data_IF_848623431271
#
_entry.id   IF_848623431271
#
_cell.length_a   1.000
_cell.length_b   1.000
_cell.length_c   1.000
_cell.angle_alpha   90.00
_cell.angle_beta   90.00
_cell.angle_gamma   90.00
#
_symmetry.space_group_name_H-M   'P 1'
#
loop_
_entity.id
_entity.type
_entity.pdbx_description
1 polymer ?
#
# COMPACT_ATOMS: atom_id res chain seq x y z
N UNK A 1 -33.18 27.58 28.46
CA UNK A 1 -33.12 27.27 27.12
C UNK A 1 -32.25 27.69 26.01
N UNK A 2 -31.20 27.73 25.61
CA UNK A 2 -30.58 28.10 24.41
C UNK A 2 -28.98 27.53 24.56
N UNK A 3 -28.25 26.20 23.53
CA UNK A 3 -27.77 25.50 23.18
C UNK A 3 -26.00 25.92 23.70
N UNK A 4 -25.47 24.71 24.58
CA UNK A 4 -24.08 25.19 24.11
C UNK A 4 -23.95 24.45 22.76
N UNK A 5 -22.62 25.46 22.20
CA UNK A 5 -22.01 25.01 21.01
C UNK A 5 -20.67 25.48 21.42
N UNK A 6 -19.70 24.27 22.33
CA UNK A 6 -18.63 23.91 22.13
C UNK A 6 -17.84 23.58 20.78
N UNK A 7 -17.29 25.14 20.84
CA UNK A 7 -16.91 24.84 19.33
C UNK A 7 -15.20 25.08 19.98
N UNK A 8 -14.52 23.90 19.44
CA UNK A 8 -13.06 24.08 20.03
C UNK A 8 -12.43 22.96 19.39
N UNK A 9 -11.97 23.04 18.19
CA UNK A 9 -10.96 22.63 16.64
C UNK A 9 -9.96 22.11 17.93
N UNK A 10 -9.77 21.08 18.43
CA UNK A 10 -8.20 20.23 19.03
C UNK A 10 -7.23 21.16 17.90
N UNK A 11 -6.23 21.91 18.34
CA UNK A 11 -5.37 22.02 17.82
C UNK A 11 -3.82 21.36 17.72
N UNK A 12 -4.25 19.65 19.00
CA UNK A 12 -3.39 18.89 18.79
C UNK A 12 -3.25 17.86 17.30
N UNK A 13 -4.53 17.74 17.21
CA UNK A 13 -4.82 16.73 15.69
C UNK A 13 -3.76 17.07 14.38
N UNK A 14 -3.68 18.46 14.40
CA UNK A 14 -2.69 18.94 12.71
C UNK A 14 -1.46 18.33 13.05
N UNK A 15 -0.80 18.51 14.47
CA UNK A 15 0.83 18.41 14.67
C UNK A 15 1.45 16.91 14.74
N UNK A 16 0.58 15.98 15.09
CA UNK A 16 0.95 14.81 14.98
C UNK A 16 0.78 13.80 13.01
N UNK A 17 0.36 14.87 12.09
CA UNK A 17 0.36 14.32 10.62
C UNK A 17 1.62 14.90 9.84
N UNK A 18 2.64 15.60 10.42
CA UNK A 18 3.64 16.43 10.11
C UNK A 18 5.16 16.19 10.99
N UNK A 19 5.82 15.26 10.61
CA UNK A 19 7.25 14.65 10.69
C UNK A 19 7.58 12.98 10.45
N UNK A 20 7.87 12.96 9.36
CA UNK A 20 8.66 11.67 9.00
C UNK A 20 8.94 11.32 7.85
N UNK A 21 7.84 11.60 7.08
CA UNK A 21 7.39 10.98 5.30
C UNK A 21 6.91 12.37 4.74
N UNK A 22 7.32 12.33 3.61
CA UNK A 22 6.50 13.42 2.34
C UNK A 22 5.38 12.45 1.64
N UNK A 23 4.20 12.75 2.08
CA UNK A 23 2.95 11.94 1.52
C UNK A 23 2.42 13.20 0.90
N UNK A 24 2.06 12.44 -0.26
CA UNK A 24 1.51 13.32 -1.33
C UNK A 24 0.05 12.85 -1.78
N UNK A 25 -0.75 13.49 -2.33
CA UNK A 25 -2.46 12.82 -2.62
C UNK A 25 -2.20 13.64 -4.24
N UNK A 26 -1.96 12.54 -4.94
CA UNK A 26 -1.83 13.36 -6.03
C UNK A 26 -3.16 13.43 -7.06
N UNK A 27 -3.96 12.58 -6.86
CA UNK A 27 -5.56 12.57 -7.31
C UNK A 27 -6.69 11.82 -6.26
N UNK A 28 -7.69 12.06 -6.49
CA UNK A 28 -8.76 11.03 -6.16
C UNK A 28 -8.25 9.54 -6.58
N UNK A 29 -7.75 8.79 -5.30
CA UNK A 29 -7.01 7.61 -5.40
C UNK A 29 -5.68 7.29 -5.53
N UNK A 30 -4.77 7.70 -6.00
CA UNK A 30 -3.42 8.51 -6.11
C UNK A 30 -3.00 8.76 -4.45
N UNK A 31 -2.12 7.82 -4.46
CA UNK A 31 -1.71 7.96 -2.48
C UNK A 31 0.23 7.61 -3.05
N UNK A 32 1.04 8.45 -2.33
CA UNK A 32 1.99 8.36 -2.26
C UNK A 32 2.74 8.58 -1.12
N UNK A 33 3.82 7.84 -0.78
CA UNK A 33 4.70 8.18 0.47
C UNK A 33 6.38 7.86 -0.06
N UNK A 34 6.90 9.12 0.00
CA UNK A 34 8.60 9.16 -0.41
C UNK A 34 9.30 9.52 0.73
N UNK A 35 10.16 9.08 0.95
CA UNK A 35 11.59 8.93 2.31
C UNK A 35 10.57 8.51 3.18
N UNK A 36 10.20 6.80 2.71
CA UNK A 36 9.97 6.42 3.62
C UNK A 36 11.23 5.08 4.50
N UNK A 37 11.49 4.98 5.67
CA UNK A 37 12.38 4.24 6.33
C UNK A 37 12.27 2.58 6.31
N UNK A 38 11.38 1.81 5.59
CA UNK A 38 10.71 0.64 5.72
C UNK A 38 11.96 -0.46 5.74
N UNK A 39 12.47 -1.06 6.60
CA UNK A 39 13.76 -2.24 6.00
C UNK A 39 13.56 -3.44 6.39
N UNK A 40 14.02 -4.22 6.00
CA UNK A 40 14.00 -5.41 6.30
C UNK A 40 13.78 -5.83 7.88
N UNK A 41 13.39 -6.93 8.02
CA UNK A 41 12.30 -7.45 9.40
C UNK A 41 11.32 -6.72 9.42
N UNK A 42 10.48 -5.36 9.61
CA UNK A 42 9.34 -4.62 9.13
C UNK A 42 8.34 -5.17 8.17
N UNK A 43 7.36 -4.19 8.59
CA UNK A 43 5.98 -4.44 8.08
C UNK A 43 5.45 -3.18 7.67
N UNK A 44 4.91 -3.03 6.73
CA UNK A 44 3.95 -1.97 6.57
C UNK A 44 2.39 -2.62 6.40
N UNK A 45 1.93 -2.27 7.42
CA UNK A 45 0.12 -2.33 7.38
C UNK A 45 -0.36 -1.15 6.70
N UNK A 46 -1.44 -1.64 5.27
CA UNK A 46 -1.91 -1.33 5.01
C UNK A 46 -3.58 -1.09 5.22
N UNK A 47 -4.31 0.24 5.49
CA UNK A 47 -5.92 -0.20 5.02
C UNK A 47 -6.54 1.10 4.37
N UNK A 48 -7.68 0.51 3.72
CA UNK A 48 -8.12 1.59 2.64
C UNK A 48 -9.18 0.86 1.90
N UNK A 49 -10.18 1.67 1.17
CA UNK A 49 -11.71 1.12 0.71
C UNK A 49 -11.28 1.29 -0.80
N UNK A 50 -11.46 -0.52 -1.18
CA UNK A 50 -11.80 -0.70 -2.94
C UNK A 50 -12.69 -0.07 -3.52
N UNK A 51 -12.82 0.81 -4.18
CA UNK A 51 -13.71 1.58 -4.92
C UNK A 51 -15.04 0.62 -5.84
N UNK A 52 -16.50 0.81 -5.90
CA UNK A 52 -17.16 -0.23 -6.00
C UNK A 52 -16.99 -0.68 -7.37
N UNK A 53 -16.64 0.13 -8.44
CA UNK A 53 -16.24 -0.06 -9.71
C UNK A 53 -14.80 -0.56 -10.28
N UNK A 54 -14.08 -0.86 -9.36
CA UNK A 54 -12.15 -1.06 -9.03
C UNK A 54 -12.34 -2.26 -10.44
N UNK A 55 -11.42 -2.28 -11.44
CA UNK A 55 -11.26 -3.33 -12.38
C UNK A 55 -9.74 -3.54 -11.63
N UNK A 56 -9.14 -2.73 -10.77
CA UNK A 56 -7.66 -3.39 -10.39
C UNK A 56 -7.29 -2.50 -9.37
N UNK A 57 -6.15 -2.15 -8.56
CA UNK A 57 -5.13 -1.60 -7.57
C UNK A 57 -3.86 -2.04 -7.67
N UNK A 58 -2.89 -1.07 -7.38
CA UNK A 58 -1.86 -1.41 -7.09
C UNK A 58 -0.95 -0.71 -6.01
N UNK A 59 -0.30 -1.61 -5.04
CA UNK A 59 0.39 -1.41 -3.95
C UNK A 59 1.52 -1.25 -4.80
N UNK A 60 2.39 -0.46 -4.94
CA UNK A 60 4.46 -0.56 -5.50
C UNK A 60 5.09 -0.44 -3.87
N UNK A 61 5.82 -1.10 -4.38
CA UNK A 61 7.17 -0.52 -2.73
C UNK A 61 8.46 -0.63 -3.69
N UNK A 62 9.44 0.47 -3.19
CA UNK A 62 10.79 0.40 -4.27
C UNK A 62 11.62 1.43 -3.37
N UNK A 63 11.95 1.95 -4.43
CA UNK A 63 13.25 3.12 -4.23
C UNK A 63 12.41 4.55 -4.97
N UNK A 64 11.57 4.48 -5.33
CA UNK A 64 10.89 5.60 -6.41
C UNK A 64 9.75 5.01 -7.30
N UNK A 65 9.20 5.70 -7.71
CA UNK A 65 8.06 5.23 -9.01
C UNK A 65 8.38 4.19 -10.33
N UNK A 66 9.78 4.79 -10.86
CA UNK A 66 10.53 3.37 -12.18
C UNK A 66 11.19 2.86 -11.57
N UNK A 67 11.39 2.41 -10.07
CA UNK A 67 12.81 1.26 -9.28
C UNK A 67 11.54 0.82 -8.33
N UNK A 68 10.81 -0.51 -8.52
CA UNK A 68 10.14 -0.82 -7.63
C UNK A 68 10.34 -2.30 -7.73
N UNK A 69 10.43 -2.78 -6.12
CA UNK A 69 10.81 -3.71 -6.05
C UNK A 69 9.88 -5.19 -5.67
N UNK A 70 8.55 -4.27 -5.16
CA UNK A 70 7.42 -4.82 -5.42
C UNK A 70 6.31 -4.35 -6.07
N UNK A 71 5.28 -4.72 -7.24
CA UNK A 71 4.22 -4.72 -7.60
C UNK A 71 3.11 -5.03 -7.54
N UNK A 72 2.68 -4.96 -6.46
CA UNK A 72 1.21 -5.96 -6.00
C UNK A 72 -0.13 -5.15 -6.65
N UNK A 73 -0.78 -6.03 -7.34
CA UNK A 73 -1.86 -5.35 -8.69
C UNK A 73 -2.70 -6.70 -8.38
N UNK A 74 -3.57 -6.75 -7.77
CA UNK A 74 -5.17 -7.71 -7.53
C UNK A 74 -5.78 -7.15 -8.83
N UNK A 75 -6.15 -7.56 -9.79
CA UNK A 75 -6.88 -7.79 -10.84
C UNK A 75 -8.52 -8.45 -11.00
N UNK A 76 -9.24 -7.81 -10.52
CA UNK A 76 -10.57 -8.32 -10.11
C UNK A 76 -11.21 -9.15 -11.45
N UNK A 77 -10.83 -8.83 -12.66
CA UNK A 77 -11.73 -9.46 -14.27
C UNK A 77 -10.84 -10.18 -14.60
N UNK A 78 -9.64 -10.45 -13.94
CA UNK A 78 -8.70 -11.59 -13.80
C UNK A 78 -8.89 -12.39 -12.86
N UNK A 79 -9.34 -12.51 -11.60
CA UNK A 79 -9.34 -12.83 -10.51
C UNK A 79 -7.95 -13.93 -10.26
N UNK A 80 -7.51 -12.61 -10.27
CA UNK A 80 -6.05 -12.59 -9.80
C UNK A 80 -5.06 -11.61 -8.97
N UNK A 81 -4.13 -12.27 -8.08
CA UNK A 81 -3.40 -11.04 -8.38
C UNK A 81 -1.73 -10.94 -8.33
N UNK A 82 -1.55 -9.87 -9.40
CA UNK A 82 0.00 -9.85 -10.21
C UNK A 82 1.05 -9.52 -9.38
N UNK A 83 1.89 -9.95 -9.01
CA UNK A 83 3.04 -9.33 -8.40
C UNK A 83 4.22 -9.26 -9.30
N UNK A 84 4.97 -7.81 -9.51
CA UNK A 84 6.07 -7.98 -10.65
C UNK A 84 7.15 -7.13 -9.72
N UNK A 85 8.36 -6.69 -10.58
CA UNK A 85 9.48 -5.81 -10.06
C UNK A 85 9.50 -5.22 -11.56
N UNK A 86 10.37 -3.24 -11.12
CA UNK A 86 10.33 -2.77 -12.40
C UNK A 86 11.70 -1.95 -11.57
N UNK A 87 12.57 -2.20 -12.43
CA UNK A 87 14.27 -1.78 -12.93
C UNK A 87 14.84 -1.09 -14.31
N UNK A 88 13.98 -0.38 -15.20
CA UNK A 88 14.01 0.33 -16.16
C UNK A 88 13.28 -0.03 -17.42
N UNK A 89 12.29 -1.81 -16.99
CA UNK A 89 11.30 -2.50 -17.54
C UNK A 89 11.52 -3.16 -16.38
N UNK A 90 9.80 -3.84 -16.65
CA UNK A 90 9.00 -4.96 -15.75
C UNK A 90 10.18 -6.02 -15.84
N UNK A 91 9.76 -6.92 -14.84
CA UNK A 91 9.96 -8.24 -14.69
C UNK A 91 9.46 -9.31 -15.22
N UNK A 92 9.25 -10.70 -14.72
CA UNK A 92 8.83 -11.66 -14.74
C UNK A 92 7.83 -11.43 -14.02
N UNK A 93 6.20 -11.69 -14.54
CA UNK A 93 4.72 -11.81 -13.47
C UNK A 93 4.86 -12.78 -12.71
N UNK A 94 4.81 -12.96 -11.75
CA UNK A 94 4.06 -14.12 -10.67
C UNK A 94 1.99 -13.81 -10.70
N UNK A 95 1.94 -14.94 -10.53
CA UNK A 95 0.48 -14.82 -10.39
C UNK A 95 -0.05 -15.24 -9.02
N UNK A 96 -1.01 -14.96 -8.50
CA UNK A 96 -1.38 -15.76 -7.60
C UNK A 96 -3.43 -15.70 -7.72
N UNK A 97 -3.81 -16.88 -7.50
CA UNK A 97 -5.00 -16.44 -7.88
C UNK A 97 -6.01 -16.66 -6.22
N UNK A 98 -5.41 -16.90 -5.98
CA UNK A 98 -6.02 -16.37 -4.65
C UNK A 98 -6.88 -14.83 -4.27
N UNK A 99 -7.41 -14.48 -5.10
CA UNK A 99 -8.18 -13.16 -4.72
C UNK A 99 -9.37 -13.43 -3.46
N UNK A 100 -9.48 -13.04 -2.26
CA UNK A 100 -10.22 -13.31 -1.23
C UNK A 100 -11.03 -11.75 -0.82
N UNK A 101 -11.59 -11.01 -1.76
CA UNK A 101 -12.10 -9.37 -1.40
C UNK A 101 -12.38 -9.22 -2.41
N UNK A 102 -13.29 -8.03 -2.52
CA UNK A 102 -14.26 -7.65 -3.64
C UNK A 102 -13.95 -6.13 -3.84
N UNK A 103 -14.16 -5.30 -5.13
CA UNK A 103 -14.69 -4.09 -4.76
C UNK A 103 -15.75 -3.46 -4.17
N UNK A 104 -15.78 -1.89 -3.66
CA UNK A 104 -16.40 -1.87 -2.75
C UNK A 104 -16.20 -2.04 -1.26
N UNK A 105 -15.42 -3.40 -0.97
CA UNK A 105 -14.91 -3.39 0.33
C UNK A 105 -13.88 -2.76 1.37
N UNK A 106 -13.45 -2.25 1.99
CA UNK A 106 -12.57 -2.17 2.72
C UNK A 106 -11.53 -3.10 3.88
N UNK A 107 -10.62 -3.49 3.39
CA UNK A 107 -9.81 -4.30 3.79
C UNK A 107 -8.34 -3.22 4.30
N UNK A 108 -7.72 -4.70 4.72
CA UNK A 108 -6.50 -4.79 5.34
C UNK A 108 -4.98 -5.50 4.93
N UNK A 109 -4.60 -4.51 4.26
CA UNK A 109 -2.91 -5.75 4.03
C UNK A 109 -2.04 -5.29 5.17
N UNK A 110 -1.05 -6.75 5.16
CA UNK A 110 0.07 -6.44 5.96
C UNK A 110 1.71 -6.73 4.86
N UNK A 111 2.27 -6.02 4.93
CA UNK A 111 3.17 -6.35 3.67
C UNK A 111 4.49 -6.32 4.65
N UNK A 112 4.79 -7.47 4.95
CA UNK A 112 6.30 -7.35 5.43
C UNK A 112 7.80 -8.17 4.86
N UNK A 113 8.79 -7.45 4.99
CA UNK A 113 9.77 -7.38 4.47
C UNK A 113 10.77 -8.13 5.02
N UNK A 114 10.85 -9.27 4.54
CA UNK A 114 11.96 -10.61 4.96
C UNK A 114 13.18 -10.01 4.08
N UNK A 115 14.39 -10.38 4.98
CA UNK A 115 15.66 -10.57 4.17
C UNK A 115 15.43 -10.47 2.43
N UNK A 116 15.40 -11.31 2.01
CA UNK A 116 14.99 -11.57 0.46
C UNK A 116 13.81 -11.46 -0.08
N UNK A 117 12.88 -11.03 0.41
CA UNK A 117 11.06 -11.81 -0.40
C UNK A 117 10.23 -10.62 0.46
N UNK A 118 8.91 -9.76 -0.08
CA UNK A 118 8.33 -9.74 0.73
C UNK A 118 6.96 -10.47 0.46
N UNK A 119 6.61 -10.19 1.93
CA UNK A 119 5.22 -11.63 2.45
C UNK A 119 3.88 -10.35 2.35
N UNK A 120 3.09 -10.79 1.67
CA UNK A 120 1.67 -10.16 1.68
C UNK A 120 0.72 -10.85 2.21
N UNK A 121 0.21 -10.78 3.44
CA UNK A 121 -1.22 -11.49 4.39
C UNK A 121 -2.29 -10.37 3.93
N UNK A 122 -3.05 -11.55 3.17
CA UNK A 122 -4.72 -10.96 2.77
C UNK A 122 -5.39 -10.83 3.68
N UNK A 123 -6.86 -10.23 3.53
CA UNK A 123 -7.50 -10.02 5.03
C UNK A 123 -7.79 -11.04 5.47
N UNK A 124 -8.17 -12.56 4.59
CA UNK A 124 -8.52 -13.93 5.18
C UNK A 124 -7.01 -14.71 6.09
N UNK A 125 -5.90 -13.90 5.45
CA UNK A 125 -4.87 -14.98 5.83
C UNK A 125 -3.66 -15.87 5.68
N UNK A 126 -4.37 -15.64 4.07
CA UNK A 126 -3.51 -15.85 3.39
C UNK A 126 -2.32 -15.08 2.74
N UNK A 127 -1.32 -15.56 2.35
CA UNK A 127 -0.01 -15.16 2.39
C UNK A 127 0.75 -14.97 0.58
N UNK A 128 0.90 -13.86 0.00
CA UNK A 128 1.37 -14.03 -1.01
C UNK A 128 2.93 -14.15 -0.96
N UNK A 129 3.63 -14.46 -1.27
CA UNK A 129 5.34 -14.14 -1.37
C UNK A 129 6.05 -14.18 -2.57
N UNK A 130 6.78 -13.22 -2.44
CA UNK A 130 7.04 -12.35 -3.94
C UNK A 130 9.00 -12.04 -3.30
N UNK A 131 9.60 -12.56 -4.16
CA UNK A 131 11.48 -12.27 -4.48
C UNK A 131 11.48 -10.87 -4.35
N UNK A 132 12.65 -10.50 -3.34
CA UNK A 132 13.30 -9.07 -3.49
C UNK A 132 14.57 -8.76 -4.30
N UNK A 133 13.90 -9.39 -6.32
CA UNK A 133 14.61 -9.14 -7.01
C UNK A 133 15.67 -8.37 -7.24
N UNK A 134 15.52 -7.42 -6.48
CA UNK A 134 16.38 -5.68 -6.73
C UNK A 134 17.58 -5.92 -5.63
N UNK A 135 17.38 -6.84 -4.39
CA UNK A 135 18.17 -6.53 -3.26
C UNK A 135 18.51 -5.75 -2.64
N UNK A 136 17.86 -4.69 -2.43
CA UNK A 136 17.93 -3.48 -1.54
C UNK A 136 17.20 -4.28 -0.21
N UNK A 137 17.95 -3.16 0.35
CA UNK A 137 17.31 -3.46 2.12
C UNK A 137 17.10 -2.43 2.74
N UNK A 138 16.12 -1.57 2.31
CA UNK A 138 15.44 -0.23 2.56
C UNK A 138 14.59 -0.19 1.67
N UNK A 139 13.38 -0.11 1.88
CA UNK A 139 11.94 1.10 0.35
C UNK A 139 12.25 1.80 1.21
N UNK A 140 12.05 2.98 0.18
CA UNK A 140 11.83 4.90 0.55
C UNK A 140 10.97 5.46 -0.44
N UNK A 141 10.18 4.03 -0.90
CA UNK A 141 9.17 4.71 -1.43
C UNK A 141 7.47 4.00 -1.50
N UNK A 142 6.53 4.24 -1.12
CA UNK A 142 4.96 3.63 -0.97
C UNK A 142 4.22 4.20 -2.35
N UNK A 143 3.98 3.63 -3.71
CA UNK A 143 3.06 4.44 -4.31
C UNK A 143 1.48 3.61 -4.50
N UNK A 144 0.53 3.84 -4.20
CA UNK A 144 -1.13 3.42 -4.55
C UNK A 144 -1.42 4.11 -5.58
N UNK A 145 -2.37 3.01 -6.44
CA UNK A 145 -2.85 3.75 -7.22
C UNK A 145 -3.99 2.65 -7.95
N UNK A 146 -4.98 3.74 -8.78
CA UNK A 146 -6.23 2.54 -9.47
C UNK A 146 -7.18 2.46 -8.19
N UNK A 147 -8.06 1.63 -8.24
CA UNK A 147 -9.30 1.54 -7.34
C UNK A 147 -9.25 1.43 -5.48
N UNK A 148 -8.39 1.82 -5.33
CA UNK A 148 -7.66 1.45 -3.49
C UNK A 148 -7.29 2.81 -3.16
N UNK A 149 -8.49 3.29 -2.53
CA UNK A 149 -8.29 4.67 -1.13
C UNK A 149 -7.78 4.47 -0.11
N UNK A 150 -6.85 5.07 0.27
CA UNK A 150 -6.07 4.56 1.65
C UNK A 150 -6.51 5.59 2.63
N UNK A 151 -6.97 4.87 3.71
CA UNK A 151 -7.44 5.46 5.18
C UNK A 151 -6.18 5.77 6.16
N UNK A 152 -5.64 4.10 6.08
CA UNK A 152 -4.61 4.58 7.12
C UNK A 152 -3.79 3.44 7.02
N UNK A 153 -2.44 3.83 7.08
CA UNK A 153 -1.16 2.96 7.14
C UNK A 153 -0.20 3.36 8.50
N UNK A 154 0.29 1.91 8.84
CA UNK A 154 1.50 2.26 10.08
C UNK A 154 2.98 1.02 9.27
N UNK A 155 3.73 1.57 9.89
CA UNK A 155 5.22 0.84 9.64
C UNK A 155 5.60 0.31 10.78
N UNK A 156 6.19 -0.78 11.47
CA UNK A 156 6.28 -1.86 12.11
C UNK A 156 7.44 -2.45 12.22
#
# INVERSE_FOLDING_TARGET
>A
MGPCVAGGSDPEAEWTWKKTHDVSVLAQGEFEITNMDMKQGTSLKIKGKIADNAEKFVINLGQGPDKVNLHFNPRFRDSAIICNSLDGKWGQEQRDSHLCFSPGTEVKFIVTFENNEFKVKLPDGHVVTFPNRLGHSQMRYLGVKGGFSVSSFKFE
#
